data_IF_667277830805
#
_entry.id   IF_667277830805
#
_cell.length_a   1.000
_cell.length_b   1.000
_cell.length_c   1.000
_cell.angle_alpha   90.00
_cell.angle_beta   90.00
_cell.angle_gamma   90.00
#
_symmetry.space_group_name_H-M   'P 1'
#
loop_
_entity.id
_entity.type
_entity.pdbx_description
1 polymer ?
#
# COMPACT_ATOMS: atom_id res chain seq x y z
N UNK A 1 -16.00 30.87 -8.21
CA UNK A 1 -17.03 30.28 -7.77
C UNK A 1 -15.73 28.75 -7.30
N UNK A 2 -15.67 28.66 -6.17
CA UNK A 2 -15.07 28.01 -5.69
C UNK A 2 -15.78 26.63 -5.50
N UNK A 3 -15.03 25.52 -7.02
CA UNK A 3 -15.94 24.20 -5.98
C UNK A 3 -15.15 22.92 -5.13
N UNK A 4 -15.39 23.56 -3.94
CA UNK A 4 -14.76 22.45 -2.77
C UNK A 4 -15.30 21.39 -3.85
N UNK A 5 -14.59 20.44 -4.14
CA UNK A 5 -15.43 18.46 -4.36
C UNK A 5 -15.06 18.20 -2.61
N UNK A 6 -16.20 18.02 -2.21
CA UNK A 6 -16.12 17.13 -0.97
C UNK A 6 -15.67 15.67 -1.25
N UNK A 7 -14.75 15.39 -1.49
CA UNK A 7 -14.00 13.86 -1.17
C UNK A 7 -14.62 13.76 0.27
N UNK A 8 -16.37 12.92 0.15
CA UNK A 8 -16.55 11.62 1.20
C UNK A 8 -15.88 10.79 1.55
N UNK A 9 -14.37 10.94 2.48
CA UNK A 9 -13.89 10.18 3.27
C UNK A 9 -14.85 8.86 3.61
N UNK A 10 -14.90 7.59 3.01
CA UNK A 10 -15.78 6.36 3.44
C UNK A 10 -15.04 6.24 4.85
N UNK A 11 -15.46 6.23 5.48
CA UNK A 11 -14.53 5.86 7.17
C UNK A 11 -15.28 4.61 7.38
N UNK A 12 -14.96 3.90 6.42
CA UNK A 12 -14.62 2.32 6.37
C UNK A 12 -14.13 2.13 8.02
N UNK A 13 -15.31 1.78 9.13
CA UNK A 13 -14.87 1.26 10.18
C UNK A 13 -13.30 0.64 10.42
N UNK A 14 -12.39 1.29 10.83
CA UNK A 14 -11.00 0.25 10.70
C UNK A 14 -11.00 -1.11 11.76
N UNK A 15 -11.65 -1.99 10.70
CA UNK A 15 -11.23 -3.11 11.18
C UNK A 15 -9.62 -3.38 12.19
N UNK A 16 -9.48 -3.88 13.56
CA UNK A 16 -8.63 -3.76 13.81
C UNK A 16 -7.75 -4.70 13.89
N UNK A 17 -6.29 -4.44 13.39
CA UNK A 17 -5.21 -5.16 12.88
C UNK A 17 -5.14 -6.59 13.44
N UNK A 18 -5.44 -7.70 12.83
CA UNK A 18 -4.98 -9.34 13.15
C UNK A 18 -4.18 -9.63 14.23
N UNK A 19 -3.61 -10.46 14.88
CA UNK A 19 -2.60 -10.88 16.05
C UNK A 19 -1.33 -10.57 15.03
N UNK A 20 -1.53 -11.06 14.03
CA UNK A 20 -0.13 -11.43 13.07
C UNK A 20 0.04 -10.28 12.29
N UNK A 21 -1.00 -9.28 11.83
CA UNK A 21 -0.93 -8.05 11.09
C UNK A 21 0.51 -7.15 12.81
N UNK A 22 -0.20 -6.84 13.50
CA UNK A 22 0.43 -6.10 14.64
C UNK A 22 1.71 -6.80 15.01
N UNK A 23 1.64 -8.27 15.00
CA UNK A 23 3.78 -8.33 15.19
C UNK A 23 4.23 -7.76 13.81
N UNK A 24 3.65 -8.28 12.64
CA UNK A 24 4.35 -7.38 11.60
C UNK A 24 4.95 -6.18 11.30
N UNK A 25 3.78 -5.46 12.50
CA UNK A 25 4.08 -3.74 12.55
C UNK A 25 4.90 -3.25 13.95
N UNK A 26 4.81 -4.69 14.39
CA UNK A 26 5.83 -3.97 15.75
C UNK A 26 7.28 -3.66 15.93
N UNK A 27 8.04 -2.40 16.38
CA UNK A 27 9.34 -2.18 16.10
C UNK A 27 10.21 -2.68 16.57
N UNK A 28 9.86 -4.30 17.46
CA UNK A 28 11.11 -5.01 17.63
C UNK A 28 11.49 -5.79 16.49
N UNK A 29 10.20 -6.19 15.50
CA UNK A 29 10.28 -7.15 15.22
C UNK A 29 11.03 -6.88 13.49
N UNK A 30 10.47 -5.63 13.17
CA UNK A 30 10.98 -5.00 11.77
C UNK A 30 11.16 -5.87 10.78
N UNK A 31 10.50 -6.53 10.06
CA UNK A 31 9.82 -7.48 9.28
C UNK A 31 9.25 -6.80 7.67
N UNK A 32 10.18 -7.31 6.92
CA UNK A 32 10.22 -6.15 5.53
C UNK A 32 10.08 -7.50 4.29
N UNK A 33 9.28 -7.93 3.28
CA UNK A 33 9.16 -9.16 2.58
C UNK A 33 9.56 -8.53 1.09
N UNK A 34 10.98 -8.93 0.67
CA UNK A 34 11.88 -8.56 -0.28
C UNK A 34 11.21 -9.84 -1.29
N UNK A 35 10.87 -9.23 -2.74
CA UNK A 35 10.30 -10.22 -3.56
C UNK A 35 11.17 -9.82 -4.45
N UNK A 36 12.12 -10.80 -5.09
CA UNK A 36 13.63 -10.90 -6.12
C UNK A 36 12.16 -11.63 -7.43
N UNK A 37 12.32 -10.66 -8.49
CA UNK A 37 11.65 -11.42 -9.96
C UNK A 37 12.84 -11.39 -10.94
N UNK A 38 13.26 -12.65 -11.73
CA UNK A 38 14.18 -12.56 -12.55
C UNK A 38 13.24 -12.41 -13.84
N UNK A 39 14.20 -12.01 -14.51
CA UNK A 39 13.48 -11.64 -16.12
C UNK A 39 14.50 -11.66 -17.18
N UNK A 40 14.20 -12.60 -18.31
CA UNK A 40 14.71 -13.09 -19.58
C UNK A 40 15.17 -11.80 -20.33
N UNK A 41 14.03 -10.90 -20.45
CA UNK A 41 14.38 -9.32 -21.29
C UNK A 41 14.50 -8.40 -20.27
N UNK A 42 15.57 -7.39 -21.37
CA UNK A 42 15.88 -6.44 -20.29
C UNK A 42 14.74 -5.22 -20.07
N UNK A 43 14.86 -4.91 -18.69
CA UNK A 43 13.53 -4.40 -17.90
C UNK A 43 13.54 -2.95 -18.54
N UNK A 44 11.99 -2.59 -19.05
CA UNK A 44 11.89 -1.06 -19.06
C UNK A 44 11.38 -0.31 -18.23
N UNK A 45 11.86 0.40 -17.49
CA UNK A 45 11.36 1.12 -16.44
C UNK A 45 10.22 1.96 -16.67
N UNK A 46 10.13 2.65 -17.37
CA UNK A 46 8.46 3.42 -18.07
C UNK A 46 7.66 2.02 -18.11
N UNK A 47 7.81 1.10 -18.53
CA UNK A 47 6.66 0.00 -19.13
C UNK A 47 6.26 -0.62 -17.53
N UNK A 48 7.59 -0.79 -16.54
CA UNK A 48 7.26 -1.27 -15.15
C UNK A 48 6.47 -0.71 -14.30
N UNK A 49 6.87 1.17 -14.36
CA UNK A 49 6.05 2.06 -13.79
C UNK A 49 4.85 2.39 -14.15
N UNK A 50 3.72 1.95 -15.45
CA UNK A 50 2.94 2.30 -15.70
C UNK A 50 2.24 1.47 -15.63
N UNK A 51 2.53 -0.33 -15.42
CA UNK A 51 2.47 -1.41 -15.24
C UNK A 51 1.28 -1.33 -13.19
N UNK A 52 2.71 -0.95 -12.91
CA UNK A 52 2.30 -0.72 -11.10
C UNK A 52 1.13 0.40 -10.93
N UNK A 53 1.31 1.54 -11.77
CA UNK A 53 -0.05 2.82 -11.75
C UNK A 53 -1.30 1.70 -11.32
N UNK A 54 -1.29 0.77 -13.01
CA UNK A 54 -2.26 0.20 -13.44
C UNK A 54 -3.14 -1.24 -12.36
N UNK A 55 -1.78 -1.43 -11.74
CA UNK A 55 -2.25 -2.86 -10.81
C UNK A 55 -2.24 -2.37 -9.08
N UNK A 56 -0.96 -2.40 -8.68
CA UNK A 56 -0.46 -2.38 -7.11
C UNK A 56 -0.80 -1.22 -6.59
N UNK A 57 -0.94 -0.04 -7.31
CA UNK A 57 -0.87 1.37 -6.68
C UNK A 57 -2.18 1.69 -5.95
N UNK A 58 -3.15 1.09 -6.87
CA UNK A 58 -4.54 1.89 -7.10
C UNK A 58 -4.80 0.24 -5.74
N UNK A 59 -4.06 -0.24 -5.25
CA UNK A 59 -5.12 -1.50 -4.20
C UNK A 59 -4.64 -1.32 -2.81
N UNK A 60 -5.83 -0.47 -2.20
CA UNK A 60 -5.75 -0.24 -0.85
C UNK A 60 -5.17 -0.98 -0.02
N UNK A 61 -4.63 -2.60 0.07
CA UNK A 61 -4.11 -3.01 0.40
C UNK A 61 -2.48 -2.24 0.53
N UNK A 62 -1.90 -1.98 -0.71
CA UNK A 62 -0.53 -1.48 -1.10
C UNK A 62 -0.27 0.02 -1.02
N UNK A 63 -1.47 0.71 -1.04
CA UNK A 63 -1.29 2.11 -0.77
C UNK A 63 -2.46 2.34 -0.09
N UNK A 64 -2.30 2.67 1.67
CA UNK A 64 -2.74 2.99 2.45
C UNK A 64 -1.46 3.41 3.58
N UNK A 65 -2.56 4.68 4.51
CA UNK A 65 -1.78 5.44 5.71
C UNK A 65 -2.01 3.91 6.65
N UNK A 66 -0.63 3.60 7.45
CA UNK A 66 -1.35 3.08 8.29
C UNK A 66 -1.56 3.91 9.73
N UNK A 67 -2.13 3.66 10.66
CA UNK A 67 -2.00 5.07 12.16
C UNK A 67 -2.32 3.66 12.83
N UNK A 68 -0.73 4.21 13.76
CA UNK A 68 -0.11 3.18 15.17
C UNK A 68 -1.64 4.29 16.12
N UNK A 69 -2.16 3.20 16.50
CA UNK A 69 -2.53 4.17 18.22
C UNK A 69 -1.67 4.44 19.16
N UNK A 70 -1.54 5.31 19.33
CA UNK A 70 -0.70 5.70 20.21
C UNK A 70 -0.86 5.61 22.07
#
# INVERSE_FOLDING_TARGET
MGGETNTVRETAEEEPLSPCSQLFNSPDFNCAIIVTMGCKVKGNPSAIIDGLKHTLVNHPRFSSILLLGS
#
